data_IF_901919756116
#
_entry.id   IF_901919756116
#
_cell.length_a   1.000
_cell.length_b   1.000
_cell.length_c   1.000
_cell.angle_alpha   90.00
_cell.angle_beta   90.00
_cell.angle_gamma   90.00
#
_symmetry.space_group_name_H-M   'P 1'
#
loop_
_entity.id
_entity.type
_entity.pdbx_description
1 polymer ?
#
# COMPACT_ATOMS: atom_id res chain seq x y z
N UNK A 1 -5.28 23.19 -19.12
CA UNK A 1 -6.35 22.75 -18.16
C UNK A 1 -6.01 23.28 -17.22
N UNK A 2 -6.20 24.14 -15.87
CA UNK A 2 -5.71 24.24 -14.74
C UNK A 2 -5.74 22.78 -13.79
N UNK A 3 -4.50 23.14 -13.54
CA UNK A 3 -4.23 22.34 -12.55
C UNK A 3 -4.92 22.05 -11.41
N UNK A 4 -5.78 21.00 -11.38
CA UNK A 4 -7.41 20.59 -10.47
C UNK A 4 -6.71 20.98 -9.15
N UNK A 5 -7.78 21.34 -8.31
CA UNK A 5 -7.45 21.77 -6.88
C UNK A 5 -6.87 20.05 -6.47
N UNK A 6 -6.22 19.99 -5.37
CA UNK A 6 -5.52 19.05 -4.63
C UNK A 6 -6.91 18.28 -3.82
N UNK A 7 -7.93 17.41 -4.80
CA UNK A 7 -8.61 16.84 -4.03
C UNK A 7 -8.39 15.92 -2.73
N UNK A 8 -9.10 16.21 -1.93
CA UNK A 8 -9.03 15.06 -0.82
C UNK A 8 -7.91 15.99 0.58
N UNK A 9 -7.51 16.88 0.21
CA UNK A 9 -6.45 17.73 1.21
C UNK A 9 -6.99 19.28 1.04
N UNK A 10 -6.77 19.75 2.82
CA UNK A 10 -7.37 20.77 2.66
C UNK A 10 -6.42 22.11 1.89
N UNK A 11 -7.26 23.14 1.63
CA UNK A 11 -6.37 24.35 0.97
C UNK A 11 -5.42 24.96 1.44
N UNK A 12 -5.61 25.21 2.79
CA UNK A 12 -4.78 25.60 3.79
C UNK A 12 -4.50 24.85 4.81
N UNK A 13 -3.24 25.36 5.20
CA UNK A 13 -3.02 24.50 6.28
C UNK A 13 -3.67 24.69 8.00
N UNK A 14 -4.04 24.12 8.43
CA UNK A 14 -5.41 23.64 9.39
C UNK A 14 -4.54 24.32 10.22
N UNK A 15 -5.32 25.09 11.48
CA UNK A 15 -4.84 25.25 12.85
C UNK A 15 -3.85 24.42 13.47
N UNK A 16 -3.09 24.39 13.58
CA UNK A 16 -1.73 23.06 14.44
C UNK A 16 -0.96 22.98 13.39
N UNK A 17 -0.24 21.89 14.28
CA UNK A 17 0.94 20.78 14.26
C UNK A 17 0.06 19.85 13.10
N UNK A 18 1.06 19.54 12.14
CA UNK A 18 0.06 18.36 11.11
C UNK A 18 0.56 16.72 12.12
N UNK A 19 -0.45 16.26 12.11
CA UNK A 19 -0.41 15.34 13.14
C UNK A 19 -1.39 13.95 12.38
N UNK A 20 -0.79 12.72 12.93
CA UNK A 20 -1.58 11.83 12.28
C UNK A 20 -2.34 11.41 13.37
N UNK A 21 -3.60 10.33 12.86
CA UNK A 21 -4.47 10.11 13.30
C UNK A 21 -4.13 8.71 14.47
N UNK A 22 -5.18 8.53 15.31
CA UNK A 22 -5.01 8.08 16.24
C UNK A 22 -4.49 6.17 16.11
N UNK A 23 -5.02 5.80 14.36
CA UNK A 23 -5.07 4.81 14.04
C UNK A 23 -6.37 3.87 14.61
N UNK A 24 -6.66 2.18 14.53
CA UNK A 24 -6.99 1.29 15.11
C UNK A 24 -6.82 0.28 16.29
N UNK A 25 -7.59 -0.01 16.87
CA UNK A 25 -7.40 -1.66 17.53
C UNK A 25 -7.86 -2.31 16.82
N UNK A 26 -7.30 -3.59 16.67
CA UNK A 26 -7.79 -5.37 16.75
C UNK A 26 -8.14 -6.09 17.62
N UNK A 27 -8.67 -7.23 17.92
CA UNK A 27 -8.65 -7.76 18.84
C UNK A 27 -8.89 -9.20 18.31
N UNK A 28 -7.96 -10.15 18.77
CA UNK A 28 -8.22 -11.86 18.03
C UNK A 28 -8.71 -12.64 19.32
N UNK A 29 -9.26 -13.52 18.86
CA UNK A 29 -9.49 -14.63 20.26
C UNK A 29 -8.83 -15.55 19.48
N UNK A 30 -7.99 -16.63 20.10
CA UNK A 30 -7.54 -17.84 19.23
C UNK A 30 -7.75 -18.67 20.58
N UNK A 31 -7.68 -20.24 19.98
CA UNK A 31 -7.40 -21.38 21.04
C UNK A 31 -5.71 -21.94 20.94
N UNK A 32 -5.18 -21.53 22.52
CA UNK A 32 -3.77 -22.37 22.65
C UNK A 32 -3.82 -24.14 22.48
N UNK A 33 -2.66 -24.31 22.76
CA UNK A 33 -2.10 -25.82 22.58
C UNK A 33 -2.63 -26.51 23.94
N UNK A 34 -2.91 -25.71 24.90
CA UNK A 34 -3.10 -26.65 26.13
C UNK A 34 -5.31 -26.61 26.05
N UNK A 35 -5.74 -25.96 24.80
CA UNK A 35 -7.25 -25.77 24.58
C UNK A 35 -7.54 -24.77 25.47
N UNK A 36 -7.12 -24.09 25.74
CA UNK A 36 -7.60 -22.50 26.17
C UNK A 36 -7.95 -21.55 25.66
N UNK A 37 -8.91 -20.37 25.70
CA UNK A 37 -8.76 -19.77 24.43
C UNK A 37 -8.14 -18.22 25.55
N UNK A 38 -7.38 -18.05 24.81
CA UNK A 38 -6.37 -16.69 24.47
C UNK A 38 -6.87 -15.66 23.91
N UNK A 39 -6.04 -14.32 23.99
CA UNK A 39 -6.80 -12.99 23.55
C UNK A 39 -5.68 -12.32 23.03
N UNK A 40 -5.41 -11.90 21.66
CA UNK A 40 -4.25 -10.88 21.46
C UNK A 40 -4.67 -9.63 20.51
N UNK A 41 -4.21 -8.52 21.66
CA UNK A 41 -4.72 -7.33 21.00
C UNK A 41 -3.65 -6.50 20.49
N UNK A 42 -4.09 -5.51 19.22
CA UNK A 42 -3.13 -5.27 18.21
C UNK A 42 -3.47 -3.55 17.98
N UNK A 43 -2.97 -2.71 17.57
CA UNK A 43 -3.16 -1.69 17.17
C UNK A 43 -1.79 -0.77 16.41
N UNK A 44 -2.34 -0.45 15.29
CA UNK A 44 -1.67 0.45 14.09
C UNK A 44 -0.92 1.64 14.76
N UNK A 45 0.28 1.70 14.46
CA UNK A 45 1.46 2.44 14.42
C UNK A 45 2.18 3.19 13.36
N UNK A 46 2.38 4.59 13.54
CA UNK A 46 3.51 4.56 12.33
C UNK A 46 4.54 4.12 12.29
N UNK A 47 4.51 3.52 10.97
CA UNK A 47 5.49 2.43 10.62
C UNK A 47 5.67 1.15 10.81
N UNK A 48 4.46 0.62 11.26
CA UNK A 48 4.06 -0.70 11.24
C UNK A 48 3.09 -0.89 10.42
N UNK A 49 2.75 -2.47 10.51
CA UNK A 49 1.94 -2.85 9.54
C UNK A 49 0.25 -2.93 9.90
N UNK A 50 -0.58 -3.19 9.35
CA UNK A 50 -2.03 -2.92 10.22
C UNK A 50 -2.02 -4.02 11.37
N UNK A 51 -2.68 -3.88 12.31
CA UNK A 51 -3.11 -4.70 13.99
C UNK A 51 -3.44 -6.40 13.14
N UNK A 52 -4.15 -6.98 12.00
CA UNK A 52 -4.10 -8.33 11.48
C UNK A 52 -3.03 -8.81 10.62
N UNK A 53 -2.00 -7.76 10.47
CA UNK A 53 -0.88 -8.26 9.88
C UNK A 53 0.19 -8.57 11.00
N UNK A 54 0.27 -7.85 11.97
CA UNK A 54 0.80 -7.63 13.51
C UNK A 54 0.02 -8.90 14.22
N UNK A 55 -0.74 -9.77 13.98
CA UNK A 55 -1.55 -10.45 14.87
C UNK A 55 -0.82 -11.81 14.17
N UNK A 56 -1.12 -11.90 12.79
CA UNK A 56 -0.73 -13.13 11.68
C UNK A 56 0.98 -13.13 12.03
N UNK A 57 1.79 -12.46 12.34
CA UNK A 57 3.12 -12.94 12.19
C UNK A 57 3.07 -13.13 13.50
N UNK A 58 2.43 -12.52 14.83
CA UNK A 58 2.71 -13.00 16.23
C UNK A 58 2.26 -14.54 16.27
N UNK A 59 0.92 -14.90 15.91
CA UNK A 59 0.28 -15.94 15.90
C UNK A 59 1.22 -17.13 15.23
N UNK A 60 1.66 -17.07 14.08
CA UNK A 60 3.17 -18.16 13.79
C UNK A 60 3.80 -17.83 14.46
N UNK A 61 4.58 -17.09 15.32
CA UNK A 61 5.56 -17.41 15.62
C UNK A 61 5.57 -17.83 17.06
N UNK A 62 4.41 -17.83 17.42
CA UNK A 62 3.66 -18.57 18.72
C UNK A 62 3.44 -20.15 18.42
N UNK A 63 3.77 -20.64 17.54
CA UNK A 63 3.13 -21.97 16.37
C UNK A 63 1.59 -21.68 16.41
N UNK A 64 0.52 -20.92 16.57
CA UNK A 64 -1.13 -21.65 16.37
C UNK A 64 -1.12 -21.32 15.68
N UNK A 65 -1.77 -22.75 14.77
CA UNK A 65 -2.26 -23.17 13.59
C UNK A 65 -3.66 -22.31 13.23
N UNK A 66 -3.86 -22.21 12.40
CA UNK A 66 -4.87 -21.21 11.81
C UNK A 66 -6.29 -21.44 11.86
N UNK A 67 -6.51 -22.55 11.85
CA UNK A 67 -8.17 -23.19 12.56
C UNK A 67 -8.21 -23.16 13.51
N UNK A 68 -7.13 -22.56 14.72
CA UNK A 68 -7.04 -22.44 15.95
C UNK A 68 -7.98 -20.83 16.60
N UNK A 69 -8.09 -20.01 15.34
CA UNK A 69 -8.72 -18.59 15.38
C UNK A 69 -10.13 -18.56 15.16
N UNK A 70 -10.22 -17.87 16.38
CA UNK A 70 -11.62 -18.21 16.61
C UNK A 70 -12.65 -17.14 16.48
N UNK A 71 -12.14 -15.91 16.58
CA UNK A 71 -12.92 -14.42 16.32
C UNK A 71 -11.90 -13.21 16.14
N UNK A 72 -12.56 -12.22 15.52
CA UNK A 72 -11.44 -11.21 15.07
C UNK A 72 -12.81 -10.01 14.91
N UNK A 73 -12.75 -8.74 16.22
CA UNK A 73 -12.94 -7.73 16.36
C UNK A 73 -11.99 -6.70 15.59
N UNK A 74 -12.41 -5.46 15.09
CA UNK A 74 -11.39 -4.64 14.61
C UNK A 74 -12.40 -3.31 14.98
N UNK A 75 -12.15 -2.18 15.39
CA UNK A 75 -12.90 -0.65 15.50
C UNK A 75 -12.62 -0.74 14.09
N UNK A 76 -12.49 -0.71 13.12
CA UNK A 76 -12.38 -0.32 11.74
C UNK A 76 -12.22 -1.60 10.89
N UNK A 77 -13.16 -1.65 10.11
CA UNK A 77 -13.18 -3.07 9.15
C UNK A 77 -11.65 -3.00 8.07
N UNK A 78 -11.22 -4.26 8.30
CA UNK A 78 -10.35 -4.93 7.45
C UNK A 78 -10.68 -4.13 6.29
N UNK A 79 -9.31 -3.99 5.78
CA UNK A 79 -9.30 -3.29 4.34
C UNK A 79 -8.69 -4.21 3.14
N UNK A 80 -9.37 -3.69 1.92
CA UNK A 80 -8.84 -4.48 0.73
C UNK A 80 -8.33 -3.29 -0.15
N UNK A 81 -7.48 -2.66 0.64
CA UNK A 81 -6.72 -1.57 -0.12
C UNK A 81 -4.91 -1.75 -0.08
N UNK A 82 -4.37 -1.34 -1.22
CA UNK A 82 -3.11 -0.93 -0.77
C UNK A 82 -2.38 -0.67 0.71
N UNK A 83 -1.36 -1.27 0.85
CA UNK A 83 -0.51 -1.25 2.41
C UNK A 83 -0.90 -1.79 3.04
N UNK A 84 -1.84 -2.97 2.97
CA UNK A 84 -2.31 -3.83 3.46
C UNK A 84 -3.56 -4.70 3.63
N UNK A 85 -3.75 -5.44 2.26
CA UNK A 85 -5.57 -5.80 1.84
C UNK A 85 -5.71 -7.07 2.94
N UNK A 86 -6.24 -6.81 4.25
CA UNK A 86 -6.38 -7.65 5.12
C UNK A 86 -7.25 -8.38 5.20
N UNK A 87 -8.75 -7.49 4.64
CA UNK A 87 -9.30 -8.86 4.51
C UNK A 87 -9.18 -10.01 3.66
N UNK A 88 -8.19 -10.17 2.40
CA UNK A 88 -8.13 -10.86 1.53
C UNK A 88 -7.53 -11.85 2.39
N UNK A 89 -5.94 -11.23 3.34
CA UNK A 89 -5.33 -11.54 3.85
C UNK A 89 -5.64 -12.95 5.14
N UNK A 90 -7.30 -12.35 5.40
CA UNK A 90 -8.05 -12.80 6.80
C UNK A 90 -8.58 -14.09 5.89
N UNK A 91 -9.15 -13.88 5.15
CA UNK A 91 -9.91 -14.88 4.35
C UNK A 91 -8.74 -16.08 4.04
N UNK A 92 -7.68 -15.79 2.89
CA UNK A 92 -6.47 -16.83 3.06
C UNK A 92 -6.24 -17.64 3.98
N UNK A 93 -5.81 -16.71 5.24
CA UNK A 93 -5.29 -17.58 6.18
C UNK A 93 -6.13 -18.38 7.17
N UNK A 94 -7.31 -17.59 7.72
CA UNK A 94 -8.45 -18.24 9.07
C UNK A 94 -9.44 -18.16 8.22
N UNK A 95 -10.03 -19.46 7.75
CA UNK A 95 -10.96 -19.71 7.04
C UNK A 95 -12.44 -20.23 8.04
N UNK A 96 -12.31 -20.08 9.24
CA UNK A 96 -12.84 -20.29 10.21
C UNK A 96 -13.25 -19.25 11.57
N UNK A 97 -12.31 -18.26 10.68
CA UNK A 97 -12.41 -16.83 11.84
C UNK A 97 -13.99 -15.62 11.67
N UNK A 98 -14.47 -15.97 12.78
CA UNK A 98 -15.61 -14.93 12.82
C UNK A 98 -15.26 -13.53 12.78
N UNK A 99 -15.76 -12.52 11.91
CA UNK A 99 -15.15 -11.26 12.03
C UNK A 99 -16.37 -10.61 12.50
N UNK A 100 -15.78 -9.34 13.00
CA UNK A 100 -16.72 -8.24 13.86
C UNK A 100 -16.52 -6.70 13.02
N UNK A 101 -16.73 -6.44 12.93
CA UNK A 101 -16.14 -4.55 13.10
C UNK A 101 -16.70 -3.69 13.62
N UNK A 102 -16.35 -2.69 14.24
CA UNK A 102 -17.37 -1.19 14.71
C UNK A 102 -18.01 -0.36 13.83
N UNK A 103 -16.91 0.13 12.97
CA UNK A 103 -17.04 1.15 11.72
C UNK A 103 -16.98 0.31 10.35
N UNK A 104 -17.65 0.93 9.42
CA UNK A 104 -17.38 -0.26 7.78
C UNK A 104 -16.24 0.84 7.59
N UNK A 105 -15.36 0.51 6.78
CA UNK A 105 -14.44 1.19 6.17
C UNK A 105 -14.45 1.31 4.60
N UNK A 106 -14.96 0.34 3.80
CA UNK A 106 -15.27 0.55 2.87
C UNK A 106 -14.01 0.87 1.63
N UNK A 107 -14.52 0.97 -0.44
CA UNK A 107 -13.27 0.61 -0.97
C UNK A 107 -13.13 2.28 -1.51
N UNK A 108 -14.07 2.91 -1.34
CA UNK A 108 -13.69 4.47 -2.18
C UNK A 108 -13.38 5.56 -0.74
N UNK A 109 -12.83 6.74 -1.98
CA UNK A 109 -12.85 7.59 -0.95
C UNK A 109 -14.12 7.95 0.29
N UNK A 110 -15.13 8.22 -0.16
CA UNK A 110 -16.03 8.47 0.80
C UNK A 110 -16.61 7.64 1.78
N UNK A 111 -16.57 6.25 1.28
CA UNK A 111 -16.75 5.19 2.47
C UNK A 111 -15.70 5.50 3.38
N UNK A 112 -14.24 5.29 2.66
CA UNK A 112 -12.96 5.71 3.97
C UNK A 112 -13.24 6.80 4.80
N UNK A 113 -13.60 7.85 4.12
CA UNK A 113 -13.48 9.37 4.82
C UNK A 113 -14.68 9.32 6.09
N UNK A 114 -15.82 8.43 5.32
CA UNK A 114 -17.04 7.98 6.61
C UNK A 114 -16.72 7.05 7.79
N UNK A 115 -15.62 5.80 7.16
CA UNK A 115 -15.36 4.85 8.13
C UNK A 115 -14.38 5.69 9.36
N UNK A 116 -13.57 6.40 9.20
CA UNK A 116 -12.27 7.32 9.55
C UNK A 116 -13.43 8.26 10.39
N UNK A 117 -14.17 9.08 10.32
CA UNK A 117 -15.24 9.94 10.69
C UNK A 117 -16.20 8.72 11.92
N UNK A 118 -16.21 7.40 11.81
CA UNK A 118 -17.03 7.04 12.97
C UNK A 118 -16.19 6.18 13.64
N UNK A 119 -15.20 5.64 13.53
CA UNK A 119 -13.82 5.28 14.51
C UNK A 119 -13.60 6.59 15.06
N UNK A 120 -13.10 7.49 14.81
CA UNK A 120 -12.91 8.83 15.90
C UNK A 120 -14.25 9.15 16.35
N UNK A 121 -15.59 9.39 16.48
CA UNK A 121 -16.53 9.46 16.70
C UNK A 121 -16.63 8.37 18.18
N UNK A 122 -16.83 7.17 17.56
CA UNK A 122 -16.37 6.25 18.59
C UNK A 122 -15.60 5.97 19.83
N UNK A 123 -14.14 6.41 19.13
CA UNK A 123 -13.12 6.58 20.29
C UNK A 123 -13.04 7.48 20.74
N UNK A 124 -13.66 8.85 20.74
CA UNK A 124 -14.07 10.39 21.65
C UNK A 124 -14.75 9.74 22.39
N UNK A 125 -16.28 8.78 22.45
CA UNK A 125 -16.63 8.07 23.03
C UNK A 125 -16.55 7.52 24.03
N UNK A 126 -15.83 6.76 23.97
CA UNK A 126 -14.97 5.47 24.97
C UNK A 126 -14.10 6.48 25.68
N UNK A 127 -13.35 7.68 25.48
CA UNK A 127 -12.45 8.50 26.03
C UNK A 127 -13.27 9.03 27.02
N UNK A 128 -14.62 9.58 26.92
CA UNK A 128 -15.49 10.57 27.58
C UNK A 128 -16.21 9.64 28.92
N UNK A 129 -16.32 8.24 28.34
CA UNK A 129 -17.50 7.19 29.13
C UNK A 129 -16.34 6.44 29.96
N UNK A 130 -15.10 6.26 29.67
CA UNK A 130 -14.02 5.12 30.29
C UNK A 130 -12.84 5.87 31.07
N UNK A 131 -12.46 7.39 30.60
CA UNK A 131 -11.38 7.73 30.95
C UNK A 131 -10.29 7.28 30.43
N UNK A 132 -10.71 7.04 29.02
CA UNK A 132 -9.32 6.36 27.97
C UNK A 132 -8.54 7.62 27.73
N UNK A 133 -7.42 7.63 27.19
CA UNK A 133 -6.64 8.49 26.61
C UNK A 133 -7.09 8.95 25.18
N UNK A 134 -7.20 10.26 25.49
CA UNK A 134 -7.60 11.08 24.33
C UNK A 134 -6.78 10.49 23.23
N UNK A 135 -7.70 10.25 21.64
CA UNK A 135 -7.47 10.08 20.54
C UNK A 135 -7.20 11.37 19.69
N UNK A 136 -6.49 12.03 18.96
CA UNK A 136 -6.85 13.28 18.41
C UNK A 136 -6.74 12.83 17.12
N UNK A 137 -7.86 13.49 16.36
CA UNK A 137 -8.02 13.33 15.02
C UNK A 137 -7.13 13.74 14.33
N UNK A 138 -6.62 13.25 12.75
CA UNK A 138 -5.81 13.83 12.19
C UNK A 138 -5.49 15.24 11.63
N UNK A 139 -4.86 15.71 11.89
CA UNK A 139 -4.14 17.14 10.64
C UNK A 139 -3.47 17.13 9.75
N UNK A 140 -3.95 17.02 8.83
CA UNK A 140 -3.67 17.00 7.19
C UNK A 140 -2.87 17.66 6.75
N UNK A 141 -1.22 17.98 6.35
CA UNK A 141 -1.58 19.09 5.71
C UNK A 141 -1.55 18.99 3.89
N UNK A 142 -1.64 20.29 3.51
CA UNK A 142 -2.22 20.23 2.09
C UNK A 142 -0.84 19.77 1.22
N UNK A 143 -1.05 19.45 -0.04
CA UNK A 143 -0.12 18.92 -0.75
C UNK A 143 0.75 19.88 -1.22
N UNK A 144 2.10 20.21 -0.88
CA UNK A 144 2.47 21.27 -1.55
C UNK A 144 3.07 21.49 -2.94
N UNK A 145 2.96 23.49 -3.20
CA UNK A 145 3.33 23.27 -4.53
C UNK A 145 4.94 23.36 -4.48
N UNK A 146 5.61 22.48 -5.52
CA UNK A 146 6.64 21.84 -5.09
C UNK A 146 7.24 21.77 -6.90
N UNK A 147 8.29 22.09 -7.11
CA UNK A 147 9.18 21.98 -8.52
C UNK A 147 9.83 20.96 -8.65
N UNK A 148 8.33 20.00 -9.61
CA UNK A 148 9.28 18.28 -9.93
C UNK A 148 10.62 18.25 -10.32
N UNK A 149 11.22 17.52 -9.94
CA UNK A 149 12.69 16.96 -10.16
C UNK A 149 12.72 16.46 -11.35
N UNK A 150 14.01 17.30 -12.02
CA UNK A 150 14.47 16.76 -13.22
C UNK A 150 14.66 15.05 -13.27
N UNK A 151 13.85 14.39 -14.42
CA UNK A 151 14.78 12.86 -14.56
C UNK A 151 15.90 12.94 -14.84
N UNK A 152 16.61 11.68 -13.93
CA UNK A 152 17.96 11.36 -13.74
C UNK A 152 18.24 10.08 -14.60
N UNK A 153 18.85 9.61 -15.10
CA UNK A 153 19.50 8.72 -16.19
C UNK A 153 19.13 7.24 -15.02
N UNK A 154 18.89 6.00 -15.73
CA UNK A 154 18.82 4.76 -15.16
C UNK A 154 19.86 4.35 -14.17
N UNK A 155 21.12 4.76 -14.16
CA UNK A 155 22.12 4.64 -13.34
C UNK A 155 21.89 5.53 -11.99
N UNK A 156 21.56 6.56 -12.14
CA UNK A 156 20.88 7.23 -11.14
C UNK A 156 20.20 6.95 -10.49
N UNK A 157 18.26 5.99 -10.59
CA UNK A 157 17.66 5.45 -10.23
C UNK A 157 18.38 3.99 -9.40
N UNK A 158 19.07 3.05 -10.24
CA UNK A 158 20.07 2.28 -9.38
C UNK A 158 20.68 2.58 -7.95
N UNK A 159 21.04 4.01 -8.15
CA UNK A 159 21.73 4.44 -6.86
C UNK A 159 20.72 4.67 -5.78
N UNK A 160 19.81 5.24 -6.30
CA UNK A 160 19.01 5.71 -5.15
C UNK A 160 17.75 4.33 -4.50
N UNK A 161 17.79 3.33 -5.49
CA UNK A 161 17.34 1.87 -5.12
C UNK A 161 18.81 1.39 -4.02
N UNK A 162 19.46 1.29 -4.46
CA UNK A 162 20.90 0.51 -3.69
C UNK A 162 21.09 1.57 -2.24
N UNK A 163 20.93 2.52 -2.46
CA UNK A 163 20.65 3.19 -0.36
C UNK A 163 19.72 2.71 0.03
N UNK A 164 18.18 2.59 -0.45
CA UNK A 164 17.50 2.11 0.00
C UNK A 164 17.00 0.49 0.51
N UNK A 165 17.11 -0.20 -0.29
CA UNK A 165 17.36 -1.68 -0.53
C UNK A 165 18.91 -2.45 -0.58
N UNK A 166 19.59 -1.84 -0.36
CA UNK A 166 21.42 -2.87 -0.42
C UNK A 166 21.42 -3.13 -1.96
N UNK A 167 22.56 -4.03 -2.16
CA UNK A 167 23.05 -4.44 -3.84
C UNK A 167 22.27 -5.72 -3.65
N UNK A 168 21.83 -6.28 -2.81
CA UNK A 168 21.22 -7.61 -2.56
C UNK A 168 19.50 -7.54 -2.76
N UNK A 169 19.24 -6.43 -2.49
CA UNK A 169 17.81 -6.30 -1.94
C UNK A 169 17.13 -5.26 -3.71
N UNK A 170 17.67 -5.53 -5.03
CA UNK A 170 17.68 -5.37 -6.45
C UNK A 170 17.84 -6.38 -7.57
N UNK A 171 16.68 -6.18 -7.75
CA UNK A 171 16.70 -7.57 -8.90
C UNK A 171 16.68 -6.52 -10.33
N UNK A 172 17.67 -6.65 -11.43
CA UNK A 172 17.72 -6.24 -12.42
C UNK A 172 17.76 -7.18 -13.48
N UNK A 173 17.42 -6.94 -14.66
CA UNK A 173 16.62 -7.96 -15.37
C UNK A 173 17.91 -8.15 -17.01
N UNK A 174 18.28 -9.15 -17.62
CA UNK A 174 18.63 -9.36 -18.72
C UNK A 174 18.19 -8.76 -19.60
N UNK A 175 19.06 -8.33 -20.86
CA UNK A 175 18.50 -7.30 -21.83
C UNK A 175 17.30 -8.18 -22.83
N UNK A 176 17.63 -10.06 -22.79
CA UNK A 176 16.44 -11.25 -23.36
C UNK A 176 15.51 -10.97 -22.65
N UNK A 177 15.63 -10.62 -21.19
CA UNK A 177 13.85 -10.63 -20.53
C UNK A 177 13.31 -9.62 -20.84
N UNK A 178 13.34 -8.54 -21.46
CA UNK A 178 13.37 -7.61 -21.73
C UNK A 178 12.69 -6.80 -22.94
N UNK A 179 13.48 -7.96 -24.08
CA UNK A 179 13.64 -7.75 -25.33
C UNK A 179 11.73 -8.02 -26.46
N UNK A 180 11.00 -7.97 -25.40
CA UNK A 180 9.64 -8.59 -25.68
C UNK A 180 9.34 -7.76 -26.78
N UNK A 181 8.62 -7.62 -28.08
CA UNK A 181 7.70 -6.88 -28.85
C UNK A 181 7.08 -6.06 -28.22
N UNK A 182 6.77 -4.64 -28.16
CA UNK A 182 5.74 -3.62 -27.31
C UNK A 182 6.02 -3.04 -26.06
N UNK A 183 7.34 -4.07 -25.41
CA UNK A 183 8.03 -3.09 -24.03
C UNK A 183 8.59 -1.83 -24.67
N UNK A 184 8.61 -0.32 -23.99
CA UNK A 184 9.06 0.55 -24.11
C UNK A 184 10.18 0.86 -23.56
N UNK A 185 11.34 1.30 -24.50
CA UNK A 185 12.11 1.43 -24.65
C UNK A 185 12.99 1.81 -22.90
N UNK A 186 12.57 2.81 -22.51
CA UNK A 186 12.39 3.67 -20.93
C UNK A 186 12.05 2.36 -20.07
N UNK A 187 11.07 1.53 -20.00
CA UNK A 187 11.13 0.61 -19.25
C UNK A 187 11.94 -1.08 -19.23
N UNK A 188 12.45 -0.99 -20.43
CA UNK A 188 13.37 -2.08 -20.41
C UNK A 188 15.16 -1.54 -20.06
N UNK A 189 15.04 -0.28 -20.60
CA UNK A 189 16.12 0.58 -19.70
C UNK A 189 16.52 0.32 -18.07
N UNK A 190 15.41 0.56 -17.79
CA UNK A 190 14.76 0.98 -16.07
C UNK A 190 15.07 -0.59 -15.69
N UNK A 191 14.64 -1.61 -16.19
CA UNK A 191 14.62 -2.74 -15.73
C UNK A 191 15.89 -3.97 -15.86
N UNK A 192 16.83 -3.21 -16.73
CA UNK A 192 18.52 -3.57 -17.29
C UNK A 192 19.08 -3.14 -15.79
N UNK A 193 19.47 -1.58 -16.08
CA UNK A 193 19.93 -0.75 -15.50
C UNK A 193 19.72 -0.47 -13.65
N UNK A 194 18.37 -0.20 -13.86
CA UNK A 194 18.21 0.30 -12.11
C UNK A 194 17.74 -0.70 -11.41
N UNK A 195 16.97 -2.08 -11.66
CA UNK A 195 16.07 -2.87 -11.81
C UNK A 195 15.27 -2.56 -10.80
N UNK A 196 14.50 -3.61 -9.80
CA UNK A 196 13.52 -3.50 -8.97
C UNK A 196 13.50 -3.86 -7.63
N UNK A 197 12.98 -3.39 -6.93
CA UNK A 197 13.46 -3.75 -4.86
C UNK A 197 12.57 -5.39 -5.66
N UNK A 198 13.20 -6.32 -4.71
CA UNK A 198 12.70 -7.69 -4.69
C UNK A 198 12.19 -7.64 -3.73
N UNK A 199 11.84 -7.38 -2.27
CA UNK A 199 10.64 -7.33 -1.53
C UNK A 199 10.68 -5.74 -0.92
N UNK A 200 9.55 -5.65 -0.92
CA UNK A 200 9.23 -4.63 0.21
C UNK A 200 7.83 -4.37 0.48
N UNK A 201 7.55 -5.50 1.53
CA UNK A 201 5.82 -5.76 1.84
C UNK A 201 5.66 -4.58 2.96
N UNK A 202 4.53 -4.29 2.97
CA UNK A 202 3.55 -4.25 2.33
C UNK A 202 3.53 -3.89 0.92
N UNK A 203 3.86 -3.11 0.59
CA UNK A 203 4.06 -2.62 -0.76
C UNK A 203 4.33 -2.95 -2.23
N UNK A 204 5.54 -3.63 -2.13
CA UNK A 204 5.45 -4.43 -3.67
C UNK A 204 6.75 -5.37 -3.15
N UNK A 205 6.30 -6.22 -3.82
CA UNK A 205 6.98 -7.64 -4.43
C UNK A 205 7.38 -8.03 -6.07
N UNK A 206 8.65 -8.30 -6.12
CA UNK A 206 9.37 -7.92 -7.76
C UNK A 206 8.68 -9.43 -7.90
N UNK A 207 7.87 -9.19 -9.31
CA UNK A 207 8.01 -10.60 -10.49
C UNK A 207 9.10 -10.90 -11.26
N UNK A 208 10.56 -11.04 -10.14
CA UNK A 208 11.63 -11.47 -10.36
C UNK A 208 11.73 -12.38 -10.55
N UNK A 209 11.99 -13.21 -11.45
CA UNK A 209 11.97 -15.08 -12.25
C UNK A 209 13.34 -14.98 -12.84
N UNK A 210 14.71 -15.53 -12.05
CA UNK A 210 15.87 -15.45 -13.34
C UNK A 210 15.54 -15.68 -14.30
N UNK A 211 16.12 -15.19 -15.52
CA UNK A 211 16.36 -15.93 -16.65
C UNK A 211 15.08 -15.28 -17.50
N UNK A 212 13.54 -15.34 -16.91
CA UNK A 212 12.41 -15.64 -17.62
C UNK A 212 11.87 -13.98 -17.94
N UNK A 213 11.44 -13.97 -19.02
CA UNK A 213 11.03 -12.60 -19.63
C UNK A 213 9.60 -11.99 -18.55
N UNK A 214 9.66 -10.71 -18.88
CA UNK A 214 8.42 -9.86 -18.18
C UNK A 214 7.41 -11.16 -18.37
N UNK A 215 6.54 -11.45 -17.91
CA UNK A 215 5.27 -11.63 -18.08
C UNK A 215 4.34 -10.13 -18.28
N UNK A 216 3.45 -10.92 -19.32
CA UNK A 216 1.99 -9.77 -19.46
C UNK A 216 0.78 -10.30 -17.93
N UNK A 217 -0.63 -10.01 -18.01
CA UNK A 217 -1.00 -9.94 -16.73
C UNK A 217 -1.91 -11.33 -17.25
N UNK A 218 -2.26 -11.58 -18.73
CA UNK A 218 -2.62 -12.65 -19.30
C UNK A 218 -2.02 -13.85 -18.81
N UNK A 219 -0.98 -14.06 -19.09
CA UNK A 219 0.34 -15.14 -18.48
C UNK A 219 0.48 -15.37 -17.37
N UNK A 220 0.20 -14.29 -16.59
CA UNK A 220 0.54 -14.42 -15.10
C UNK A 220 -1.00 -15.07 -14.82
N UNK A 221 -1.96 -14.79 -15.13
CA UNK A 221 -3.25 -15.41 -14.53
C UNK A 221 -3.28 -17.12 -14.93
N UNK A 222 -2.87 -17.08 -16.33
CA UNK A 222 -2.59 -18.33 -16.80
C UNK A 222 -2.06 -19.47 -16.02
N UNK A 223 -1.00 -18.81 -15.38
CA UNK A 223 0.10 -19.12 -14.47
C UNK A 223 -0.14 -20.22 -13.26
N UNK A 224 -1.90 -18.90 -12.77
CA UNK A 224 -2.38 -19.29 -11.65
C UNK A 224 -3.57 -19.85 -12.03
N UNK A 225 -3.79 -20.42 -12.98
CA UNK A 225 -4.89 -20.89 -13.35
C UNK A 225 -6.82 -20.26 -13.03
N UNK A 226 -6.05 -18.56 -13.16
CA UNK A 226 -7.49 -17.85 -12.97
C UNK A 226 -8.34 -17.46 -14.19
N UNK A 227 -9.30 -16.89 -14.13
CA UNK A 227 -9.63 -16.54 -15.57
C UNK A 227 -9.24 -14.78 -15.64
N UNK A 228 -8.61 -14.44 -16.79
CA UNK A 228 -8.10 -13.26 -16.86
C UNK A 228 -9.22 -11.88 -17.59
N UNK A 229 -8.83 -11.12 -17.32
CA UNK A 229 -10.22 -10.00 -17.76
C UNK A 229 -9.76 -10.08 -19.67
N UNK A 230 -10.68 -9.64 -20.37
CA UNK A 230 -10.08 -9.12 -21.55
C UNK A 230 -8.83 -8.53 -22.49
N UNK A 231 -8.80 -7.55 -21.22
CA UNK A 231 -7.73 -6.54 -21.74
C UNK A 231 -6.30 -6.88 -20.93
N UNK A 232 -6.17 -8.13 -20.09
CA UNK A 232 -5.01 -8.69 -19.50
C UNK A 232 -3.66 -8.58 -19.95
N UNK A 233 -3.75 -9.00 -22.05
CA UNK A 233 -2.59 -8.82 -22.32
C UNK A 233 -2.21 -7.36 -22.73
N UNK A 234 -2.74 -6.09 -22.25
CA UNK A 234 -2.44 -4.92 -22.09
C UNK A 234 -1.40 -4.53 -21.12
N UNK A 235 -1.03 -5.58 -20.01
CA UNK A 235 -0.38 -5.34 -18.92
C UNK A 235 1.04 -6.02 -18.80
N UNK A 236 1.93 -5.42 -18.56
CA UNK A 236 3.36 -5.66 -18.38
C UNK A 236 3.59 -6.22 -16.47
N UNK A 237 3.63 -7.37 -16.32
CA UNK A 237 3.86 -7.25 -14.71
C UNK A 237 5.18 -7.10 -14.40
N UNK A 238 5.26 -6.05 -13.37
CA UNK A 238 6.59 -5.57 -12.23
C UNK A 238 6.11 -6.52 -11.07
N UNK A 239 5.49 -6.97 -10.43
CA UNK A 239 5.30 -7.35 -9.28
C UNK A 239 3.82 -7.10 -8.63
N UNK A 240 3.45 -7.22 -7.55
CA UNK A 240 2.54 -7.31 -6.49
C UNK A 240 2.63 -6.45 -5.26
N UNK A 241 1.43 -5.37 -4.91
CA UNK A 241 1.07 -5.10 -3.75
C UNK A 241 0.23 -6.43 -3.03
N UNK A 242 0.85 -7.39 -2.81
CA UNK A 242 -0.44 -8.64 -2.56
C UNK A 242 -1.81 -8.67 -2.94
N UNK A 243 -2.73 -7.64 -3.27
CA UNK A 243 -4.27 -7.63 -3.30
C UNK A 243 -3.81 -7.54 -5.02
N UNK A 244 -2.90 -6.48 -5.85
CA UNK A 244 -3.25 -6.70 -7.24
C UNK A 244 -2.11 -6.60 -7.72
N UNK A 245 -1.53 -7.07 -8.80
CA UNK A 245 -0.75 -7.00 -9.73
C UNK A 245 0.04 -5.40 -10.17
N UNK A 246 1.20 -5.24 -10.35
CA UNK A 246 1.30 -3.92 -10.48
C UNK A 246 2.49 -3.84 -11.95
N UNK A 247 1.92 -2.95 -12.96
CA UNK A 247 2.15 -3.42 -14.31
C UNK A 247 2.21 -1.89 -15.09
N UNK A 248 3.08 -1.92 -16.23
CA UNK A 248 2.88 -1.15 -17.05
C UNK A 248 2.22 -1.58 -18.18
N UNK A 249 1.37 -0.48 -18.15
CA UNK A 249 0.15 -0.45 -19.11
C UNK A 249 0.69 -0.28 -20.57
N UNK A 250 -0.04 -0.79 -21.48
CA UNK A 250 0.88 -0.58 -22.92
C UNK A 250 -0.18 1.03 -23.28
N UNK A 251 0.60 1.47 -24.66
CA UNK A 251 0.17 2.77 -24.59
C UNK A 251 0.75 3.44 -24.55
N UNK A 252 0.80 3.76 -22.81
CA UNK A 252 0.94 4.74 -22.00
C UNK A 252 2.18 4.82 -21.42
N UNK A 253 2.77 3.26 -20.95
CA UNK A 253 3.67 3.61 -20.07
C UNK A 253 3.61 3.38 -18.54
N UNK A 254 2.03 3.66 -18.02
CA UNK A 254 1.95 4.19 -16.78
C UNK A 254 1.71 2.82 -15.91
N UNK A 255 2.56 3.03 -14.95
CA UNK A 255 2.49 1.79 -13.58
C UNK A 255 0.46 2.02 -12.91
N UNK A 256 0.22 1.03 -13.16
CA UNK A 256 -1.28 0.55 -12.74
C UNK A 256 -1.32 -0.10 -11.94
N UNK A 257 -2.16 -0.81 -10.77
CA UNK A 257 -2.49 -1.74 -10.28
C UNK A 257 -3.88 -2.32 -10.79
N UNK A 258 -3.53 -3.33 -11.41
CA UNK A 258 -4.78 -4.18 -11.62
C UNK A 258 -5.11 -5.82 -11.12
N UNK A 259 -6.01 -6.14 -10.68
CA UNK A 259 -6.53 -7.63 -10.55
C UNK A 259 -5.98 -8.63 -11.22
N UNK A 260 -5.65 -9.72 -10.79
CA UNK A 260 -5.33 -10.23 -12.04
C UNK A 260 -6.20 -11.23 -12.28
N UNK A 261 -7.32 -11.68 -11.67
CA UNK A 261 -8.75 -12.42 -11.74
C UNK A 261 -9.39 -11.14 -12.55
N UNK A 262 -10.31 -11.82 -13.55
CA UNK A 262 -10.93 -10.64 -14.14
C UNK A 262 -12.21 -10.32 -13.08
N UNK A 263 -13.24 -9.46 -13.39
CA UNK A 263 -14.30 -8.84 -12.70
C UNK A 263 -15.25 -9.59 -12.83
N UNK A 264 -17.09 -9.79 -12.46
CA UNK A 264 -17.91 -10.80 -12.69
C UNK A 264 -17.89 -10.36 -14.32
N UNK A 265 -18.49 -11.44 -14.56
CA UNK A 265 -18.42 -12.45 -15.74
C UNK A 265 -17.29 -11.96 -17.06
N UNK A 266 -16.46 -11.57 -16.07
CA UNK A 266 -14.58 -11.57 -17.32
C UNK A 266 -14.48 -10.16 -17.88
N UNK A 267 -15.05 -9.72 -16.60
CA UNK A 267 -15.08 -7.83 -17.25
C UNK A 267 -13.66 -7.80 -16.81
N UNK A 268 -12.97 -6.48 -17.89
CA UNK A 268 -12.02 -5.56 -17.13
C UNK A 268 -12.45 -4.93 -15.97
N UNK A 269 -11.66 -4.56 -15.24
CA UNK A 269 -11.28 -3.67 -13.80
C UNK A 269 -10.89 -2.72 -14.34
N UNK A 270 -11.54 -1.25 -13.79
CA UNK A 270 -10.96 -0.08 -14.06
C UNK A 270 -9.52 -0.08 -13.37
N UNK A 271 -8.40 0.02 -14.11
CA UNK A 271 -6.66 -0.23 -13.53
C UNK A 271 -6.76 1.07 -12.69
N UNK A 272 -6.37 1.03 -11.27
CA UNK A 272 -5.76 2.23 -10.49
C UNK A 272 -5.00 2.52 -10.54
N UNK A 273 -4.19 4.09 -11.02
CA UNK A 273 -3.20 4.20 -10.99
C UNK A 273 -2.51 4.80 -10.26
N UNK A 274 -0.84 4.27 -10.25
CA UNK A 274 0.60 4.22 -9.41
C UNK A 274 1.22 5.47 -9.84
N UNK A 275 2.03 5.66 -11.13
CA UNK A 275 2.69 6.50 -11.49
C UNK A 275 2.88 6.79 -13.20
N UNK A 276 3.31 7.94 -13.33
CA UNK A 276 3.55 8.03 -15.04
C UNK A 276 4.23 7.69 -15.40
N UNK A 277 5.15 6.30 -14.73
CA UNK A 277 5.95 5.96 -15.67
C UNK A 277 6.59 4.73 -14.75
N UNK A 278 7.56 3.67 -14.87
CA UNK A 278 8.71 2.92 -14.16
C UNK A 278 9.57 3.81 -13.43
N UNK A 279 9.95 4.47 -14.19
CA UNK A 279 11.62 5.19 -13.11
C UNK A 279 10.83 6.22 -12.30
N UNK A 280 9.63 6.78 -12.17
CA UNK A 280 8.94 7.40 -11.49
C UNK A 280 8.17 6.65 -10.25
N UNK A 281 7.73 5.16 -10.41
CA UNK A 281 7.63 4.05 -9.30
C UNK A 281 8.45 4.10 -8.83
N UNK A 282 9.77 3.44 -9.15
CA UNK A 282 10.87 2.45 -9.00
C UNK A 282 11.47 3.83 -7.59
N UNK A 283 11.92 5.23 -8.75
CA UNK A 283 12.23 6.02 -7.12
C UNK A 283 11.36 6.31 -6.36
N UNK A 284 9.95 6.30 -6.65
CA UNK A 284 9.22 6.70 -5.18
C UNK A 284 9.21 5.16 -4.35
N UNK A 285 9.55 4.19 -4.56
CA UNK A 285 9.87 3.07 -4.03
C UNK A 285 10.36 3.13 -3.19
N UNK A 286 11.86 3.58 -4.21
CA UNK A 286 13.55 3.93 -3.34
C UNK A 286 13.08 4.80 -2.37
N UNK A 287 12.54 6.30 -2.34
CA UNK A 287 12.24 7.17 -1.72
C UNK A 287 11.21 6.31 0.07
N UNK A 288 10.32 5.69 -0.53
CA UNK A 288 9.57 5.15 0.66
C UNK A 288 10.47 4.22 1.41
N UNK A 289 11.49 3.75 0.57
CA UNK A 289 11.94 2.30 1.21
C UNK A 289 13.39 3.26 2.73
N UNK A 290 13.80 4.19 1.72
CA UNK A 290 14.54 5.09 2.84
C UNK A 290 14.23 5.52 3.90
N UNK A 291 12.74 6.07 3.67
CA UNK A 291 12.23 6.84 4.79
C UNK A 291 11.12 5.92 6.21
N UNK A 292 10.98 4.70 5.43
CA UNK A 292 9.84 4.06 6.35
C UNK A 292 10.27 3.31 7.11
N UNK A 293 11.52 3.40 7.09
CA UNK A 293 12.23 2.58 9.02
C UNK A 293 12.53 3.83 10.27
N UNK A 294 12.62 4.84 9.16
CA UNK A 294 12.39 6.49 10.07
C UNK A 294 11.19 7.13 10.64
N UNK A 295 9.63 6.15 10.62
CA UNK A 295 8.44 6.22 11.02
C UNK A 295 8.77 5.61 11.81
N UNK A 296 8.88 4.50 12.54
CA UNK A 296 8.81 3.53 13.79
C UNK A 296 9.14 4.51 15.19
N UNK A 297 8.36 4.69 16.05
CA UNK A 297 8.44 5.36 17.19
C UNK A 297 8.36 6.63 17.26
N UNK A 298 7.85 7.18 16.36
CA UNK A 298 7.44 8.56 16.05
C UNK A 298 5.89 9.22 16.72
N UNK A 299 6.24 10.10 17.47
CA UNK A 299 5.25 11.08 17.99
C UNK A 299 4.29 11.12 17.06
N UNK A 300 2.86 11.33 17.27
CA UNK A 300 2.02 11.65 16.48
C UNK A 300 2.23 12.81 15.56
N UNK A 301 2.89 13.93 15.91
CA UNK A 301 3.21 15.10 15.67
C UNK A 301 4.56 14.96 14.74
N UNK A 302 5.51 14.40 14.74
CA UNK A 302 6.41 14.07 14.58
C UNK A 302 6.65 12.76 13.33
N UNK A 303 5.48 12.29 13.40
CA UNK A 303 4.81 10.91 12.08
C UNK A 303 4.13 12.11 11.06
N UNK A 304 3.63 12.72 11.41
CA UNK A 304 2.76 13.93 10.73
C UNK A 304 3.59 15.33 9.71
N UNK A 305 4.76 15.27 10.68
CA UNK A 305 5.83 15.85 9.95
C UNK A 305 6.67 15.14 8.58
N UNK A 306 7.68 13.93 9.33
CA UNK A 306 7.16 13.31 8.32
C UNK A 306 6.42 12.87 7.01
N UNK A 307 5.27 12.65 6.70
CA UNK A 307 4.25 12.31 6.12
C UNK A 307 4.09 14.13 5.35
N UNK A 308 4.72 15.01 5.44
CA UNK A 308 4.37 16.19 4.89
C UNK A 308 5.70 16.04 4.02
N UNK A 309 7.24 15.65 4.69
CA UNK A 309 8.31 15.60 3.82
C UNK A 309 8.03 14.33 3.12
N UNK A 310 7.16 13.60 3.09
CA UNK A 310 7.43 12.09 2.35
C UNK A 310 6.50 12.74 1.36
N UNK A 311 5.62 13.31 1.17
CA UNK A 311 4.29 13.58 0.44
C UNK A 311 4.78 14.80 -0.66
N UNK A 312 5.81 16.10 -0.12
CA UNK A 312 6.24 16.80 -0.76
C UNK A 312 7.76 16.15 -1.91
N UNK A 313 8.15 15.14 -1.30
CA UNK A 313 8.94 14.39 -1.97
C UNK A 313 8.40 13.67 -3.29
N UNK A 314 7.25 12.51 -3.23
CA UNK A 314 6.37 12.41 -3.89
C UNK A 314 6.29 12.93 -4.83
N UNK A 315 5.36 14.20 -4.76
CA UNK A 315 5.15 15.22 -5.38
C UNK A 315 6.29 15.70 -6.39
N UNK A 316 7.53 15.72 -6.38
CA UNK A 316 8.55 16.31 -6.91
C UNK A 316 8.71 14.84 -7.90
N UNK A 317 8.84 14.09 -7.23
CA UNK A 317 9.27 12.41 -8.68
C UNK A 317 7.59 12.56 -9.44
N UNK A 318 6.41 12.46 -8.95
CA UNK A 318 5.65 12.49 -9.67
C UNK A 318 4.56 12.94 -9.24
N UNK A 319 4.06 14.22 -9.49
CA UNK A 319 2.68 14.78 -9.25
C UNK A 319 1.29 13.73 -9.85
N UNK A 320 1.12 13.14 -10.64
CA UNK A 320 0.09 12.60 -11.47
C UNK A 320 0.03 11.34 -10.29
N UNK A 321 0.86 10.71 -9.35
CA UNK A 321 0.83 10.07 -8.39
C UNK A 321 -0.36 10.45 -7.54
N UNK A 322 -0.46 11.72 -6.85
CA UNK A 322 -0.95 12.28 -6.05
C UNK A 322 -2.29 13.12 -6.67
N UNK A 323 -2.56 12.87 -8.38
CA UNK A 323 -3.68 13.63 -8.45
C UNK A 323 -4.94 13.05 -8.86
N UNK A 324 -5.28 12.03 -7.80
CA UNK A 324 -6.56 11.94 -7.54
C UNK A 324 -6.71 10.62 -6.00
N UNK A 325 -7.95 11.01 -5.55
CA UNK A 325 -7.76 10.48 -4.12
C UNK A 325 -7.86 8.74 -3.92
N UNK A 326 -8.03 8.10 -5.31
CA UNK A 326 -8.26 6.80 -5.74
C UNK A 326 -7.00 6.62 -6.40
N UNK A 327 -6.13 7.46 -6.54
CA UNK A 327 -4.46 6.74 -7.01
C UNK A 327 -3.76 6.20 -5.75
N UNK A 328 -2.77 4.98 -6.20
CA UNK A 328 -2.17 3.82 -5.11
C UNK A 328 -1.66 4.83 -4.06
N UNK A 329 -0.52 5.72 -4.37
CA UNK A 329 -0.02 6.58 -3.76
C UNK A 329 -0.68 7.23 -2.21
N UNK A 330 -1.98 7.81 -3.04
CA UNK A 330 -2.77 8.87 -2.46
C UNK A 330 -3.56 7.85 -1.36
N UNK A 331 -4.10 6.44 -1.54
CA UNK A 331 -4.73 5.90 -0.31
C UNK A 331 -3.74 5.66 0.45
N UNK A 332 -2.48 5.50 0.40
CA UNK A 332 -1.12 4.62 1.13
C UNK A 332 -0.79 5.99 2.08
N UNK A 333 -1.04 7.67 1.08
CA UNK A 333 -0.73 8.45 2.51
C UNK A 333 -2.17 8.77 3.09
N UNK A 334 -3.16 8.30 2.44
CA UNK A 334 -4.55 8.67 3.55
C UNK A 334 -3.89 7.92 5.09
N UNK A 335 -3.91 6.21 4.51
CA UNK A 335 -3.75 5.59 5.68
C UNK A 335 -2.44 5.97 6.52
N UNK A 336 -1.73 6.08 6.07
CA UNK A 336 -0.17 6.96 6.70
C UNK A 336 -0.86 8.53 7.48
N UNK A 337 -1.83 9.35 6.65
CA UNK A 337 -2.68 10.37 7.77
C UNK A 337 -3.26 9.93 8.66
N UNK A 338 -3.89 8.53 8.40
CA UNK A 338 -4.64 8.08 9.69
C UNK A 338 -4.07 7.36 11.00
N UNK A 339 -2.71 7.05 10.78
CA UNK A 339 -1.83 6.20 11.34
C UNK A 339 -2.55 4.91 11.78
N UNK A 340 -3.11 4.22 10.38
CA UNK A 340 -2.90 2.90 9.90
C UNK A 340 -1.68 2.53 9.62
N UNK A 341 -0.62 2.93 9.23
CA UNK A 341 0.69 2.49 8.41
C UNK A 341 1.67 3.78 9.27
#
# INVERSE_FOLDING_TARGET
PPQGAAYGYPQQPPGGLPTVGPGYQAVLRYRAQDGSEQQLIRRSAPGTPHPEWQMLHELRAMNVPPQQVIELHTELESCELPGGYCARMIRETWPQVRITSVAPYGRDHASRQQGMQHLLTHQGELHQVADGPARPAPVRAPLPAVQPAPPIPPQGVAHELAQAFGPQGVFRFDQRAVSRQGVPEIVAQTLVWAGLPVDFGPFFWAQAVPGQPVPTLAELAAQRQVQPASDAGSYLVMGSDFGRALCVQYGTANIVAVPVEAGPGGQPVAPQFVNSGLPEFVRSLALLGRMWRLRFGLSPEQAGRWTVDFQAQLMMLDPAALGSPESWWSVLLEQMWDGLL
#
